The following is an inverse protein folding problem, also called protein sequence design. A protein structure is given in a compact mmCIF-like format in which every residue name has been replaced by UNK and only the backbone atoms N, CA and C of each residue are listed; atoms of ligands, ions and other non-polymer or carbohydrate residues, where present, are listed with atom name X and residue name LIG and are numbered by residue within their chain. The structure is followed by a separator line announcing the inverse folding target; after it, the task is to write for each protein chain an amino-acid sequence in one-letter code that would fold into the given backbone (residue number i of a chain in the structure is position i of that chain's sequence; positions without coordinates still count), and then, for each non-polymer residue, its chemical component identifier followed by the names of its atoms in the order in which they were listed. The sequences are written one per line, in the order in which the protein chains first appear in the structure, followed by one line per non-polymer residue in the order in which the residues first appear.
data_IF_184944168911
#
_entry.id   IF_184944168911
#
_cell.length_a   1.000
_cell.length_b   1.000
_cell.length_c   1.000
_cell.angle_alpha   90.00
_cell.angle_beta   90.00
_cell.angle_gamma   90.00
#
_symmetry.space_group_name_H-M   'P 1'
#
loop_
_entity.id
_entity.type
_entity.pdbx_description
1 polymer ?
#
# COMPACT_ATOMS: atom_id res chain seq x y z
N UNK A 1 -18.35 0.12 17.31
CA UNK A 1 -18.97 0.01 16.02
C UNK A 1 -17.84 -0.67 14.94
N UNK A 2 -18.61 -1.80 14.11
CA UNK A 2 -17.36 -2.46 13.01
C UNK A 2 -17.37 -0.81 12.03
N UNK A 3 -16.10 -1.49 11.10
CA UNK A 3 -16.20 -0.78 9.98
C UNK A 3 -15.77 -1.36 9.05
N UNK A 4 -16.32 -1.37 7.89
CA UNK A 4 -16.18 -2.08 6.57
C UNK A 4 -14.63 -1.84 6.37
N UNK A 5 -13.96 -3.07 5.76
CA UNK A 5 -12.21 -2.83 5.43
C UNK A 5 -12.68 -3.33 3.82
N UNK A 6 -11.61 -2.96 2.89
CA UNK A 6 -11.46 -3.45 1.88
C UNK A 6 -10.37 -4.40 1.70
N UNK A 7 -9.84 -4.96 0.64
CA UNK A 7 -8.65 -5.70 0.35
C UNK A 7 -7.82 -5.27 -0.85
N UNK A 8 -6.80 -5.07 -1.48
CA UNK A 8 -6.27 -4.79 -2.40
C UNK A 8 -5.06 -5.36 -2.90
N UNK A 9 -5.17 -6.10 -3.98
CA UNK A 9 -3.89 -7.21 -3.86
C UNK A 9 -4.05 -7.78 -5.20
N UNK A 10 -2.94 -7.59 -5.78
CA UNK A 10 -1.97 -8.73 -7.13
C UNK A 10 -1.58 -9.69 -6.58
N UNK A 11 -2.16 -10.92 -7.19
CA UNK A 11 -2.02 -12.14 -7.33
C UNK A 11 -1.56 -13.22 -8.29
N UNK A 12 -0.27 -14.03 -8.05
CA UNK A 12 0.38 -14.65 -8.98
C UNK A 12 -0.93 -16.27 -9.35
N UNK A 13 -1.28 -16.99 -10.45
CA UNK A 13 -2.18 -17.90 -10.60
C UNK A 13 -2.10 -18.93 -9.20
N UNK A 14 -1.00 -18.92 -8.78
CA UNK A 14 -0.75 -19.52 -7.39
C UNK A 14 -0.59 -18.68 -6.23
N UNK A 15 -1.42 -17.81 -6.77
CA UNK A 15 -1.60 -17.03 -5.03
C UNK A 15 -0.63 -16.31 -4.68
N UNK A 16 0.80 -16.38 -4.63
CA UNK A 16 1.86 -16.07 -4.76
C UNK A 16 1.48 -14.69 -4.96
N UNK A 17 2.02 -13.38 -3.77
CA UNK A 17 2.17 -12.31 -3.78
C UNK A 17 3.34 -11.16 -3.48
N UNK A 18 4.29 -11.92 -2.86
CA UNK A 18 5.75 -11.33 -3.05
C UNK A 18 7.26 -12.00 -3.06
N UNK A 19 7.72 -12.42 -3.18
CA UNK A 19 9.42 -12.98 -3.28
C UNK A 19 10.14 -12.17 -2.65
N UNK A 20 10.95 -12.21 -1.39
CA UNK A 20 12.33 -12.03 -0.88
C UNK A 20 11.44 -10.29 -0.44
N UNK A 21 10.76 -9.92 -0.21
CA UNK A 21 9.88 -8.61 0.30
C UNK A 21 9.70 -7.55 -0.83
N UNK A 22 10.18 -8.23 -2.09
CA UNK A 22 9.62 -7.72 -3.53
C UNK A 22 8.49 -8.06 -4.06
N UNK A 23 7.78 -7.29 -5.21
CA UNK A 23 6.53 -8.51 -6.11
C UNK A 23 6.84 -8.89 -7.10
N UNK A 24 6.60 -10.05 -7.33
CA UNK A 24 7.13 -11.38 -7.87
C UNK A 24 7.46 -10.72 -9.53
N UNK A 25 6.77 -9.80 -9.73
CA UNK A 25 7.00 -9.82 -11.35
C UNK A 25 7.71 -8.44 -11.40
N UNK A 26 8.32 -8.38 -12.44
CA UNK A 26 8.75 -7.09 -13.21
C UNK A 26 7.91 -5.50 -12.78
N UNK A 27 8.88 -4.30 -12.50
CA UNK A 27 8.26 -3.53 -12.50
C UNK A 27 7.53 -3.00 -13.60
N UNK A 28 8.35 -2.82 -14.47
CA UNK A 28 8.24 -1.71 -15.98
C UNK A 28 6.70 -3.32 -16.76
N UNK A 29 6.17 -4.61 -16.47
CA UNK A 29 4.97 -5.23 -16.16
C UNK A 29 3.67 -3.92 -15.71
N UNK A 30 4.17 -3.70 -14.44
CA UNK A 30 3.10 -3.03 -13.80
C UNK A 30 2.55 -2.10 -13.75
N UNK A 31 3.38 -1.40 -14.47
CA UNK A 31 2.80 0.31 -14.89
C UNK A 31 0.68 0.59 -14.65
N UNK A 32 0.52 -0.50 -15.46
CA UNK A 32 -1.10 -0.46 -15.50
C UNK A 32 -1.66 -1.02 -13.95
N UNK A 33 -1.76 -1.80 -13.17
CA UNK A 33 -1.33 -2.49 -11.89
C UNK A 33 -1.37 -0.96 -10.78
N UNK A 34 -0.21 -0.14 -10.63
CA UNK A 34 0.33 0.48 -10.02
C UNK A 34 -0.68 1.69 -10.19
N UNK A 35 -1.63 2.17 -11.60
CA UNK A 35 -2.37 3.16 -12.06
C UNK A 35 -3.64 2.72 -11.10
N UNK A 36 -3.76 2.01 -11.22
CA UNK A 36 -5.20 1.27 -10.79
C UNK A 36 -5.20 0.98 -9.16
N UNK A 37 -4.39 0.71 -8.59
CA UNK A 37 -3.86 1.04 -7.35
C UNK A 37 -4.07 2.45 -6.71
N UNK A 38 -3.29 2.91 -7.78
CA UNK A 38 -3.42 4.49 -7.00
C UNK A 38 -4.61 4.84 -7.24
N UNK A 39 -5.64 4.96 -8.35
CA UNK A 39 -6.83 5.36 -8.50
C UNK A 39 -7.93 4.63 -7.35
N UNK A 40 -7.87 3.40 -7.02
CA UNK A 40 -8.66 2.86 -6.29
C UNK A 40 -8.01 3.51 -4.67
N UNK A 41 -6.56 3.68 -4.40
CA UNK A 41 -6.46 3.99 -2.82
C UNK A 41 -6.57 5.29 -2.78
N UNK A 42 -6.41 6.45 -3.62
CA UNK A 42 -6.17 7.89 -3.61
C UNK A 42 -7.34 8.66 -3.69
N UNK A 43 -8.49 7.71 -4.28
CA UNK A 43 -9.99 8.58 -4.53
C UNK A 43 -10.73 8.47 -3.20
N UNK A 44 -11.19 9.05 -3.06
CA UNK A 44 -12.44 9.02 -1.75
C UNK A 44 -13.23 8.88 -2.12
N UNK A 45 -14.26 7.63 -1.78
CA UNK A 45 -15.76 7.94 -1.43
C UNK A 45 -16.53 8.77 -1.69
N UNK A 46 -16.10 9.58 -0.58
CA UNK A 46 -17.01 10.96 0.32
C UNK A 46 -16.08 12.65 0.30
N UNK A 47 -16.78 12.93 -0.22
CA UNK A 47 -16.05 14.55 -0.28
C UNK A 47 -15.95 15.16 0.70
N UNK A 48 -14.36 15.52 1.17
CA UNK A 48 -13.36 16.16 1.92
C UNK A 48 -13.30 15.07 2.84
N UNK A 49 -13.25 13.94 2.32
CA UNK A 49 -12.76 12.90 3.02
C UNK A 49 -11.47 11.70 2.62
N UNK A 50 -10.61 11.92 2.93
CA UNK A 50 -9.18 10.53 2.38
C UNK A 50 -9.25 9.50 2.60
N UNK A 51 -8.65 8.87 1.92
CA UNK A 51 -8.56 7.25 2.59
C UNK A 51 -7.55 6.71 3.21
N UNK A 52 -7.84 6.01 3.71
CA UNK A 52 -6.43 5.31 4.65
C UNK A 52 -6.36 3.45 3.89
N UNK A 53 -4.75 3.77 3.61
CA UNK A 53 -4.10 2.83 3.87
C UNK A 53 -3.43 2.00 4.77
N UNK A 54 -3.60 0.64 4.85
CA UNK A 54 -3.24 0.02 6.31
C UNK A 54 -2.20 -0.74 5.66
N UNK A 55 -0.84 -1.22 6.30
CA UNK A 55 -0.36 -2.27 5.18
C UNK A 55 0.86 -3.08 6.69
N UNK A 56 1.52 -3.66 6.38
CA UNK A 56 2.46 -4.74 7.69
C UNK A 56 4.04 -3.41 7.14
N UNK A 57 4.80 -4.07 8.01
CA UNK A 57 5.90 -3.41 8.40
C UNK A 57 6.41 -3.54 7.22
N UNK A 58 6.74 -4.78 6.70
CA UNK A 58 7.55 -5.48 6.09
C UNK A 58 7.08 -4.96 4.17
N UNK A 59 5.80 -4.71 4.36
CA UNK A 59 5.22 -3.85 2.78
C UNK A 59 5.45 -2.54 3.01
N UNK A 60 5.67 -1.90 4.32
CA UNK A 60 6.56 -0.42 3.89
C UNK A 60 7.58 -0.27 3.60
N UNK A 61 8.70 -1.06 4.28
CA UNK A 61 9.88 -1.23 3.71
C UNK A 61 10.31 -1.73 2.05
N UNK A 62 9.15 -2.30 1.78
CA UNK A 62 9.61 -2.71 0.33
C UNK A 62 9.13 -1.79 -0.90
N UNK A 63 8.36 -1.04 -0.36
CA UNK A 63 8.46 1.10 -1.39
C UNK A 63 9.66 1.82 -1.32
N UNK A 64 9.95 1.84 -2.66
CA UNK A 64 11.33 2.66 -2.58
C UNK A 64 11.06 3.80 -1.70
N UNK A 65 12.04 4.66 -1.08
CA UNK A 65 12.18 5.98 -0.46
C UNK A 65 11.29 6.88 -0.77
N UNK A 66 11.85 7.08 -2.12
CA UNK A 66 10.99 8.25 -3.39
C UNK A 66 9.77 8.27 -3.68
N UNK A 67 8.85 7.14 -2.89
CA UNK A 67 7.46 6.83 -2.91
C UNK A 67 6.54 6.51 -1.36
N UNK A 68 7.42 7.03 -0.31
CA UNK A 68 7.35 6.74 1.01
C UNK A 68 7.25 8.05 1.58
N UNK A 69 6.10 8.37 2.04
CA UNK A 69 4.53 7.88 2.22
C UNK A 69 3.92 8.30 0.64
N UNK A 70 3.10 6.90 0.80
CA UNK A 70 2.06 7.08 -0.48
C UNK A 70 1.24 8.57 -0.26
N UNK A 71 1.19 9.04 -1.15
CA UNK A 71 0.60 10.43 -1.49
C UNK A 71 -0.67 10.54 -1.98
N UNK A 72 -1.39 11.75 -0.76
CA UNK A 72 -2.95 11.51 -0.74
C UNK A 72 -3.53 10.68 -0.41
N UNK A 73 -2.89 9.74 0.94
CA UNK A 73 -3.24 8.89 1.66
C UNK A 73 -3.15 8.74 2.73
N UNK A 74 -3.46 8.36 3.68
CA UNK A 74 -3.20 8.50 5.38
C UNK A 74 -2.62 7.03 4.91
N UNK A 75 -1.09 6.73 5.79
CA UNK A 75 -0.34 5.50 5.87
C UNK A 75 -0.56 4.93 6.92
N UNK A 76 -0.79 3.75 7.68
CA UNK A 76 -0.98 2.90 9.14
C UNK A 76 -0.28 2.30 8.62
N UNK A 77 1.04 2.59 9.35
CA UNK A 77 1.79 0.41 9.31
C UNK A 77 1.63 0.09 10.29
N UNK A 78 1.62 -1.25 10.58
CA UNK A 78 1.31 -2.38 11.53
C UNK A 78 2.13 -2.63 11.95
N UNK A 79 3.56 -2.55 12.85
CA UNK A 79 4.35 -2.75 13.52
C UNK A 79 4.29 -3.53 14.81
N UNK A 80 4.86 -4.29 15.18
CA UNK A 80 5.26 -4.92 16.98
C UNK A 80 6.04 -4.12 17.53
N UNK A 81 6.99 -3.33 16.90
CA UNK A 81 7.72 -1.99 17.63
C UNK A 81 7.06 -1.16 16.88
N UNK A 82 6.93 -0.17 17.96
CA UNK A 82 6.61 1.26 17.45
C UNK A 82 7.68 2.23 17.91
N UNK A 83 8.39 2.69 17.07
CA UNK A 83 9.60 3.54 17.04
C UNK A 83 8.66 4.68 15.72
N UNK A 84 8.51 5.73 16.35
CA UNK A 84 8.60 7.12 15.47
C UNK A 84 9.74 6.86 14.79
N UNK A 85 9.13 7.39 13.18
CA UNK A 85 9.70 7.86 11.89
C UNK A 85 9.63 9.04 11.73
N UNK A 86 10.58 10.10 12.34
CA UNK A 86 10.52 11.13 12.17
C UNK A 86 10.68 11.34 10.80
N UNK A 87 9.53 12.37 10.04
CA UNK A 87 9.63 12.91 8.73
C UNK A 87 10.40 13.71 8.25
N UNK A 88 11.96 13.57 8.10
CA UNK A 88 12.77 14.88 7.60
C UNK A 88 13.09 14.91 6.29
#
# INVERSE_FOLDING_TARGET
MSRMLNAIVAVCPDLGIGMDGQLPWHPVRLNNEFKHFRKMTATPSVEGKQNVVIMGRKTWFSIPEKNRPLNNRINIVLSRECRYVSHT
#
